data_IF_044832648849
#
_entry.id   IF_044832648849
#
_cell.length_a   1.000
_cell.length_b   1.000
_cell.length_c   1.000
_cell.angle_alpha   90.00
_cell.angle_beta   90.00
_cell.angle_gamma   90.00
#
_symmetry.space_group_name_H-M   'P 1'
#
loop_
_entity.id
_entity.type
_entity.pdbx_description
1 polymer ?
#
# COMPACT_ATOMS: atom_id res chain seq x y z
N UNK A 1 3.89 -28.36 24.84
CA UNK A 1 3.89 -26.86 25.69
C UNK A 1 4.27 -26.92 26.82
N UNK A 2 2.96 -27.55 27.42
CA UNK A 2 2.82 -27.25 29.08
C UNK A 2 3.71 -28.61 29.61
N UNK A 3 3.89 -29.82 28.79
CA UNK A 3 4.85 -30.90 29.20
C UNK A 3 6.09 -30.53 29.53
N UNK A 4 6.52 -29.49 28.86
CA UNK A 4 8.36 -29.48 29.13
C UNK A 4 8.42 -28.92 30.82
N UNK A 5 7.23 -28.24 31.38
CA UNK A 5 7.19 -27.99 32.73
C UNK A 5 6.87 -29.24 33.87
N UNK A 6 7.12 -30.44 33.79
CA UNK A 6 6.55 -31.67 34.86
C UNK A 6 6.87 -31.52 35.77
N UNK A 7 8.09 -30.30 36.45
CA UNK A 7 7.64 -30.53 38.21
C UNK A 7 7.00 -29.47 38.36
N UNK A 8 6.13 -28.50 37.80
CA UNK A 8 4.68 -27.90 38.68
C UNK A 8 3.34 -29.03 38.17
N UNK A 9 2.57 -28.44 39.57
CA UNK A 9 1.38 -29.25 39.43
C UNK A 9 0.29 -28.45 38.49
N UNK A 10 -0.73 -30.02 37.97
CA UNK A 10 -1.19 -29.89 36.84
C UNK A 10 -2.31 -28.53 37.33
N UNK A 11 -2.74 -28.25 38.67
CA UNK A 11 -3.66 -27.51 38.93
C UNK A 11 -3.04 -26.21 40.30
N UNK A 12 -1.34 -26.03 39.86
CA UNK A 12 -0.55 -24.97 40.23
C UNK A 12 -0.66 -23.31 40.01
N UNK A 13 -0.06 -22.69 40.46
CA UNK A 13 0.26 -21.65 39.78
C UNK A 13 1.28 -21.61 38.34
N UNK A 14 1.05 -21.00 37.50
CA UNK A 14 1.76 -20.98 36.58
C UNK A 14 3.12 -20.62 36.61
N UNK A 15 3.96 -21.01 35.68
CA UNK A 15 5.47 -20.65 36.28
C UNK A 15 5.13 -19.10 35.43
N UNK A 16 6.30 -18.30 35.87
CA UNK A 16 6.51 -16.80 36.03
C UNK A 16 6.93 -16.81 34.17
N UNK A 17 6.15 -15.69 33.43
CA UNK A 17 6.19 -15.15 32.10
C UNK A 17 8.22 -15.59 31.81
N UNK A 18 8.99 -15.24 32.84
CA UNK A 18 10.43 -15.02 32.30
C UNK A 18 10.88 -16.34 32.13
N UNK A 19 10.19 -17.89 33.31
CA UNK A 19 10.94 -18.89 33.14
C UNK A 19 10.80 -19.47 31.96
N UNK A 20 9.13 -19.39 31.55
CA UNK A 20 8.69 -19.81 30.56
C UNK A 20 9.59 -19.66 29.11
N UNK A 21 9.70 -17.69 29.37
CA UNK A 21 10.98 -17.93 27.68
C UNK A 21 11.95 -18.28 27.71
N UNK A 22 12.50 -18.82 28.90
CA UNK A 22 14.12 -19.28 28.99
C UNK A 22 13.84 -20.65 28.64
N UNK A 23 12.84 -21.46 29.08
CA UNK A 23 12.94 -22.82 28.67
C UNK A 23 12.85 -22.96 27.33
N UNK A 24 11.72 -22.37 26.45
CA UNK A 24 11.14 -21.93 25.22
C UNK A 24 12.65 -21.50 24.60
N UNK A 25 13.37 -20.80 24.81
CA UNK A 25 14.65 -20.29 24.26
C UNK A 25 15.61 -21.87 24.12
N UNK A 26 15.75 -22.59 25.60
CA UNK A 26 16.63 -23.80 25.27
C UNK A 26 16.21 -24.74 24.20
N UNK A 27 15.18 -24.35 24.34
CA UNK A 27 14.45 -25.88 23.58
C UNK A 27 14.56 -25.65 22.01
N UNK A 28 14.73 -23.99 21.90
CA UNK A 28 14.56 -23.02 20.50
C UNK A 28 15.92 -23.71 19.91
N UNK A 29 17.12 -23.28 21.07
CA UNK A 29 18.43 -23.59 20.10
C UNK A 29 18.99 -24.96 20.11
N UNK A 30 18.56 -26.07 20.87
CA UNK A 30 18.80 -27.23 20.98
C UNK A 30 17.88 -28.06 19.43
N UNK A 31 17.11 -27.34 18.90
CA UNK A 31 16.00 -27.48 17.54
C UNK A 31 16.89 -26.90 16.72
N UNK A 32 17.45 -25.73 16.66
CA UNK A 32 18.43 -25.46 15.36
C UNK A 32 19.11 -25.64 15.55
N UNK A 33 19.92 -26.64 17.00
CA UNK A 33 21.59 -27.15 16.96
C UNK A 33 21.08 -28.32 15.81
N UNK A 34 20.30 -29.13 16.92
CA UNK A 34 19.56 -30.40 15.73
C UNK A 34 19.19 -30.78 15.05
N UNK A 35 18.86 -28.52 14.15
CA UNK A 35 18.25 -28.91 12.47
C UNK A 35 16.92 -28.96 11.80
N UNK A 36 16.08 -29.42 13.19
CA UNK A 36 14.86 -29.52 13.21
C UNK A 36 13.96 -28.29 12.43
N UNK A 37 14.65 -27.40 12.81
CA UNK A 37 13.82 -26.02 13.12
C UNK A 37 14.94 -24.85 12.41
N UNK A 38 14.36 -24.24 11.51
CA UNK A 38 15.14 -23.15 10.98
C UNK A 38 14.68 -21.43 11.30
N UNK A 39 16.00 -20.86 11.78
CA UNK A 39 15.77 -19.41 11.78
C UNK A 39 15.56 -18.91 10.87
N UNK A 40 14.81 -17.50 10.81
CA UNK A 40 14.66 -16.57 9.50
C UNK A 40 16.39 -15.85 8.90
N UNK A 41 16.39 -16.38 7.90
CA UNK A 41 18.07 -16.52 7.00
C UNK A 41 17.92 -15.14 6.41
N UNK A 42 18.35 -14.17 6.02
CA UNK A 42 18.25 -13.35 4.88
C UNK A 42 19.70 -13.80 4.16
N UNK A 43 19.30 -13.76 2.70
CA UNK A 43 17.83 -13.30 2.08
C UNK A 43 17.15 -14.82 1.65
N UNK A 44 17.89 -15.81 2.25
CA UNK A 44 17.23 -16.98 1.62
C UNK A 44 15.35 -16.97 2.18
N UNK A 45 14.80 -16.46 3.30
CA UNK A 45 13.61 -16.01 3.47
C UNK A 45 12.95 -15.34 2.71
N UNK A 46 13.25 -14.48 2.02
CA UNK A 46 12.97 -14.24 0.52
C UNK A 46 13.05 -14.65 -0.82
N UNK A 47 13.05 -15.73 -0.96
CA UNK A 47 13.32 -16.33 -2.25
C UNK A 47 11.79 -16.29 -3.13
N UNK A 48 10.97 -17.08 -2.39
CA UNK A 48 9.30 -17.00 -3.13
C UNK A 48 9.02 -15.48 -3.58
N UNK A 49 9.16 -14.49 -2.74
CA UNK A 49 8.97 -12.93 -3.77
C UNK A 49 9.79 -12.77 -4.27
N UNK A 50 11.13 -12.72 -4.07
CA UNK A 50 11.70 -12.34 -4.96
C UNK A 50 11.89 -13.28 -6.30
N UNK A 51 11.45 -14.31 -6.53
CA UNK A 51 10.87 -15.19 -7.61
C UNK A 51 9.32 -14.80 -8.10
N UNK A 52 8.94 -14.35 -7.45
CA UNK A 52 7.61 -13.77 -8.00
C UNK A 52 7.81 -12.31 -8.73
N UNK A 53 8.60 -11.19 -7.81
CA UNK A 53 8.90 -10.07 -8.55
C UNK A 53 9.96 -10.36 -9.61
N UNK A 54 10.91 -11.26 -9.75
CA UNK A 54 11.67 -11.82 -11.04
C UNK A 54 11.24 -12.03 -12.46
N UNK A 55 9.87 -13.15 -11.73
CA UNK A 55 9.23 -13.38 -13.29
C UNK A 55 8.24 -12.71 -14.03
N UNK A 56 7.67 -11.30 -12.86
CA UNK A 56 6.53 -10.62 -13.03
C UNK A 56 7.53 -9.16 -13.89
N UNK A 57 8.80 -8.97 -13.71
CA UNK A 57 9.18 -7.89 -14.58
C UNK A 57 9.78 -8.68 -16.14
N UNK A 58 9.74 -10.12 -16.40
CA UNK A 58 9.71 -10.66 -17.61
C UNK A 58 8.60 -10.15 -18.21
N UNK A 59 8.61 -10.00 -19.59
CA UNK A 59 7.66 -9.93 -20.50
C UNK A 59 6.82 -10.90 -20.92
N UNK A 60 5.92 -11.58 -20.63
CA UNK A 60 5.15 -12.79 -20.85
C UNK A 60 4.11 -12.99 -21.70
N UNK A 61 3.87 -11.90 -22.61
CA UNK A 61 2.76 -11.72 -23.23
C UNK A 61 2.58 -12.39 -24.38
N UNK A 62 3.99 -12.40 -25.22
CA UNK A 62 4.31 -12.67 -26.34
C UNK A 62 4.86 -13.89 -26.60
N UNK A 63 5.03 -14.87 -25.37
CA UNK A 63 6.08 -15.64 -25.37
C UNK A 63 5.10 -17.21 -24.71
N UNK A 64 4.25 -18.25 -25.02
CA UNK A 64 3.42 -19.03 -25.06
C UNK A 64 4.04 -19.79 -24.07
N UNK A 65 5.53 -20.21 -23.69
CA UNK A 65 6.55 -21.42 -23.11
C UNK A 65 6.61 -20.19 -21.92
N UNK A 66 7.15 -19.20 -21.95
CA UNK A 66 7.28 -17.78 -20.43
C UNK A 66 5.64 -18.20 -19.88
N UNK A 67 4.63 -17.93 -20.43
CA UNK A 67 3.11 -17.71 -19.88
C UNK A 67 2.93 -18.93 -18.80
N UNK A 68 3.09 -19.97 -19.89
CA UNK A 68 3.43 -21.72 -18.97
C UNK A 68 3.76 -21.52 -17.74
N UNK A 69 4.92 -20.91 -17.63
CA UNK A 69 6.02 -21.47 -16.74
C UNK A 69 5.57 -20.55 -15.75
N UNK A 70 4.20 -20.33 -15.11
CA UNK A 70 3.32 -19.17 -14.48
C UNK A 70 3.27 -20.25 -13.20
N UNK A 71 2.79 -22.05 -13.67
CA UNK A 71 2.43 -23.06 -13.22
C UNK A 71 3.66 -23.35 -12.32
N UNK A 72 4.77 -24.15 -12.99
CA UNK A 72 5.56 -24.79 -12.19
C UNK A 72 6.19 -23.23 -11.07
N UNK A 73 6.51 -21.96 -11.44
CA UNK A 73 6.91 -21.17 -10.59
C UNK A 73 5.99 -20.98 -9.22
N UNK A 74 4.68 -21.06 -9.59
CA UNK A 74 3.74 -21.12 -8.22
C UNK A 74 3.49 -21.94 -7.60
N UNK A 75 3.97 -23.38 -8.16
CA UNK A 75 4.08 -24.23 -7.25
C UNK A 75 5.25 -24.55 -6.23
N UNK A 76 6.37 -24.30 -6.52
CA UNK A 76 7.49 -23.74 -6.46
C UNK A 76 7.20 -23.15 -4.98
N UNK A 77 7.29 -21.94 -5.53
CA UNK A 77 6.90 -21.19 -4.62
C UNK A 77 6.02 -21.33 -3.21
N UNK A 78 4.62 -21.94 -3.74
CA UNK A 78 3.99 -22.21 -2.63
C UNK A 78 4.51 -23.63 -1.73
N UNK A 79 5.66 -24.27 -2.50
CA UNK A 79 6.09 -25.70 -1.83
C UNK A 79 7.17 -24.98 -0.82
N UNK A 80 7.37 -23.70 -1.28
CA UNK A 80 9.15 -23.07 -0.28
C UNK A 80 8.15 -22.95 0.26
N UNK A 81 7.39 -21.80 0.35
CA UNK A 81 6.50 -20.42 1.81
C UNK A 81 5.48 -21.77 2.48
N UNK A 82 5.69 -22.90 2.25
CA UNK A 82 4.64 -24.14 2.71
C UNK A 82 5.79 -24.27 3.96
N UNK A 83 6.91 -25.22 3.09
CA UNK A 83 8.02 -25.34 4.38
C UNK A 83 8.60 -24.70 4.85
N UNK A 84 8.78 -23.09 4.62
CA UNK A 84 8.89 -22.19 5.81
C UNK A 84 8.08 -22.25 6.77
N UNK A 85 6.66 -22.31 6.68
CA UNK A 85 5.82 -21.92 7.37
C UNK A 85 6.17 -23.06 8.64
N UNK A 86 6.44 -24.64 8.05
CA UNK A 86 6.43 -25.06 8.84
C UNK A 86 8.04 -25.40 9.80
N UNK A 87 8.78 -25.15 9.06
CA UNK A 87 10.30 -25.09 9.55
C UNK A 87 10.95 -23.67 10.42
N UNK A 88 10.13 -22.94 9.64
CA UNK A 88 10.72 -21.85 10.57
C UNK A 88 10.06 -21.40 11.71
N UNK A 89 10.93 -21.28 12.94
CA UNK A 89 10.20 -20.81 14.28
C UNK A 89 11.52 -19.33 14.96
N UNK A 90 10.91 -18.89 15.67
CA UNK A 90 11.63 -17.98 16.59
C UNK A 90 11.36 -17.91 17.84
N UNK A 91 12.10 -18.27 19.01
CA UNK A 91 11.82 -17.64 20.07
C UNK A 91 11.20 -16.37 20.63
N UNK A 92 10.79 -15.61 20.16
CA UNK A 92 10.79 -14.06 20.69
C UNK A 92 8.99 -14.00 19.54
N UNK A 93 8.24 -13.66 20.10
CA UNK A 93 6.65 -13.16 19.78
C UNK A 93 7.03 -12.38 18.78
N UNK A 94 8.09 -11.71 18.00
CA UNK A 94 8.63 -10.66 17.40
C UNK A 94 9.12 -11.65 15.71
N UNK A 95 9.68 -12.60 15.92
CA UNK A 95 10.07 -13.21 14.38
C UNK A 95 9.06 -14.05 14.11
N UNK A 96 8.77 -15.82 14.63
CA UNK A 96 7.90 -16.70 14.11
C UNK A 96 6.89 -15.97 13.68
N UNK A 97 6.26 -15.68 14.42
CA UNK A 97 4.57 -15.83 13.95
C UNK A 97 4.81 -14.20 12.51
N UNK A 98 5.56 -13.30 12.15
CA UNK A 98 5.61 -12.42 10.74
C UNK A 98 6.43 -13.16 10.17
N UNK A 99 7.29 -14.18 9.93
CA UNK A 99 7.56 -14.74 9.29
C UNK A 99 6.56 -15.64 8.28
N UNK A 100 5.76 -16.44 9.39
CA UNK A 100 4.89 -17.03 8.49
C UNK A 100 3.76 -16.42 8.36
N UNK A 101 3.35 -15.32 8.27
CA UNK A 101 2.67 -14.48 8.00
C UNK A 101 2.77 -13.97 6.47
N UNK A 102 4.06 -13.46 6.59
CA UNK A 102 4.58 -13.11 5.28
C UNK A 102 4.63 -14.29 4.38
N UNK A 103 5.34 -15.60 4.34
CA UNK A 103 5.05 -16.62 3.66
C UNK A 103 3.43 -16.61 3.17
N UNK A 104 2.53 -16.79 4.17
CA UNK A 104 1.23 -17.11 3.81
C UNK A 104 0.82 -15.90 2.67
N UNK A 105 1.21 -14.65 2.75
CA UNK A 105 0.89 -13.98 2.32
C UNK A 105 1.46 -14.02 0.72
N UNK A 106 2.90 -14.22 0.66
CA UNK A 106 3.47 -14.50 -0.53
C UNK A 106 2.87 -15.80 -1.40
N UNK A 107 2.43 -16.70 -0.93
CA UNK A 107 1.59 -17.56 -1.57
C UNK A 107 0.18 -16.79 -2.09
N UNK A 108 -0.83 -16.31 -1.21
CA UNK A 108 -1.86 -15.56 -1.83
C UNK A 108 -1.81 -14.83 -2.76
N UNK A 109 0.09 -13.85 -2.69
CA UNK A 109 -0.30 -12.79 -4.08
C UNK A 109 0.43 -13.64 -5.16
N UNK A 110 1.33 -14.52 -5.13
CA UNK A 110 1.87 -15.96 -6.23
C UNK A 110 0.33 -16.36 -6.75
N UNK A 111 -0.94 -16.71 -6.24
CA UNK A 111 -1.71 -17.56 -6.37
C UNK A 111 -2.53 -16.18 -7.33
N UNK A 112 -2.56 -15.66 -7.06
CA UNK A 112 -3.30 -14.02 -7.18
C UNK A 112 -3.45 -13.61 -8.59
N UNK A 113 -1.12 -13.04 -8.47
CA UNK A 113 -0.98 -12.49 -9.48
C UNK A 113 -0.46 -13.68 -11.00
N UNK A 114 -0.51 -14.92 -10.76
CA UNK A 114 0.44 -15.82 -11.66
C UNK A 114 -1.25 -16.83 -12.16
N UNK A 115 -2.01 -16.96 -11.20
CA UNK A 115 -2.99 -18.14 -11.59
C UNK A 115 -4.18 -16.66 -11.85
N UNK A 116 -4.89 -16.93 -10.97
CA UNK A 116 -6.08 -15.61 -11.06
C UNK A 116 -6.32 -14.51 -11.51
N UNK A 117 -5.33 -13.80 -11.76
CA UNK A 117 -5.39 -12.18 -12.52
C UNK A 117 -4.24 -12.50 -13.68
N UNK A 118 -4.17 -11.44 -14.67
CA UNK A 118 -3.58 -11.01 -15.52
C UNK A 118 -3.00 -9.60 -15.47
N UNK A 119 -2.14 -9.70 -14.58
CA UNK A 119 -1.72 -8.12 -14.53
C UNK A 119 -0.95 -6.99 -15.85
N UNK A 120 -0.09 -7.87 -15.99
CA UNK A 120 1.06 -7.54 -17.40
C UNK A 120 -0.72 -7.10 -18.58
N UNK A 121 -1.90 -7.48 -18.88
CA UNK A 121 -2.74 -7.18 -19.64
C UNK A 121 -3.95 -6.48 -19.29
N UNK A 122 -3.99 -6.57 -18.28
CA UNK A 122 -5.69 -6.05 -17.78
C UNK A 122 -4.94 -4.65 -16.42
N UNK A 123 -3.92 -5.05 -15.82
CA UNK A 123 -3.55 -4.20 -15.09
C UNK A 123 -2.87 -2.36 -15.31
N UNK A 124 -3.80 -1.45 -14.72
CA UNK A 124 -3.45 0.10 -15.79
C UNK A 124 -3.23 0.45 -13.59
N UNK A 125 -2.39 1.73 -13.63
CA UNK A 125 -2.15 2.40 -12.30
C UNK A 125 -2.09 4.03 -13.27
N UNK A 126 -2.21 4.86 -12.08
CA UNK A 126 -2.33 6.02 -12.68
C UNK A 126 -0.66 6.25 -12.22
N UNK A 127 -0.47 7.45 -13.39
CA UNK A 127 1.03 7.75 -13.38
C UNK A 127 1.03 9.47 -14.03
N UNK A 128 1.78 9.90 -13.50
CA UNK A 128 2.26 11.64 -14.11
C UNK A 128 3.04 12.02 -14.93
N UNK A 129 2.96 12.38 -16.06
CA UNK A 129 3.99 13.13 -16.83
C UNK A 129 3.86 14.47 -17.02
N UNK A 130 5.15 15.32 -16.89
CA UNK A 130 5.31 16.97 -17.06
C UNK A 130 5.44 16.96 -18.12
N UNK A 131 4.66 17.59 -19.02
CA UNK A 131 4.91 17.84 -20.58
C UNK A 131 5.25 19.48 -20.40
N UNK A 132 6.73 19.83 -21.00
CA UNK A 132 7.24 20.59 -21.59
C UNK A 132 6.68 21.39 -22.41
N UNK A 133 6.02 22.61 -22.89
CA UNK A 133 5.39 22.76 -23.94
C UNK A 133 6.36 23.88 -24.79
N UNK A 134 7.21 22.86 -25.56
CA UNK A 134 8.18 23.86 -26.33
C UNK A 134 6.95 24.39 -27.47
N UNK A 135 6.82 25.05 -27.54
CA UNK A 135 6.21 26.25 -28.38
C UNK A 135 7.34 26.03 -30.06
N UNK A 136 6.75 25.12 -30.51
CA UNK A 136 7.66 25.22 -31.91
C UNK A 136 6.86 26.11 -33.26
N UNK A 137 6.88 27.53 -32.54
CA UNK A 137 6.41 28.90 -33.71
C UNK A 137 7.57 28.00 -35.18
N UNK A 138 7.19 27.48 -36.00
CA UNK A 138 7.88 27.51 -37.01
C UNK A 138 6.63 27.94 -37.90
N UNK A 139 7.27 29.30 -38.75
CA UNK A 139 7.51 29.93 -39.85
C UNK A 139 5.57 29.54 -40.58
N UNK A 140 4.97 30.97 -39.86
CA UNK A 140 4.36 31.50 -40.94
C UNK A 140 4.27 33.02 -41.74
N UNK A 141 5.48 32.66 -42.19
CA UNK A 141 6.17 33.69 -43.16
C UNK A 141 6.49 33.81 -44.69
N UNK A 142 5.39 33.78 -45.38
CA UNK A 142 5.62 33.79 -46.74
C UNK A 142 4.44 33.39 -47.73
N UNK A 143 3.95 34.10 -48.41
CA UNK A 143 3.29 34.30 -49.45
C UNK A 143 2.60 35.58 -49.04
N UNK A 144 2.99 37.00 -49.43
CA UNK A 144 2.40 38.14 -50.12
C UNK A 144 2.41 37.39 -51.24
N UNK A 145 1.33 38.28 -52.55
CA UNK A 145 1.43 38.99 -53.71
C UNK A 145 -0.17 38.17 -54.67
N UNK A 146 -0.64 38.98 -54.29
CA UNK A 146 -1.62 39.13 -55.49
C UNK A 146 -2.96 40.09 -55.43
N UNK A 147 -3.18 41.31 -55.15
CA UNK A 147 -4.28 41.58 -55.60
C UNK A 147 -4.97 41.84 -56.86
N UNK A 148 -6.15 42.30 -57.81
CA UNK A 148 -6.95 43.06 -57.43
C UNK A 148 -8.65 42.81 -57.57
N UNK A 149 -9.39 44.42 -57.57
CA UNK A 149 -10.59 44.07 -58.16
C UNK A 149 -12.22 43.49 -56.80
N UNK A 150 -13.29 44.12 -56.98
CA UNK A 150 -13.70 45.22 -57.04
C UNK A 150 -14.87 45.79 -56.09
N UNK A 151 -15.54 46.43 -55.76
CA UNK A 151 -16.93 46.87 -55.41
C UNK A 151 -17.60 46.64 -54.12
N UNK A 152 -18.38 47.75 -53.49
CA UNK A 152 -19.53 47.90 -52.98
C UNK A 152 -19.92 48.05 -51.56
N UNK A 153 -20.09 49.29 -51.21
CA UNK A 153 -21.14 49.63 -50.28
C UNK A 153 -21.85 48.72 -49.54
N UNK A 154 -22.03 49.56 -48.01
CA UNK A 154 -23.53 50.30 -47.28
C UNK A 154 -23.26 50.68 -45.88
N UNK A 155 -23.74 51.54 -45.86
CA UNK A 155 -23.28 52.42 -44.55
C UNK A 155 -24.63 51.90 -43.51
N UNK A 156 -24.43 52.21 -42.00
CA UNK A 156 -25.58 52.62 -41.69
C UNK A 156 -24.76 53.01 -40.40
N UNK A 157 -25.76 54.40 -40.15
CA UNK A 157 -25.29 55.74 -39.34
C UNK A 157 -25.58 55.01 -37.79
N UNK A 158 -24.57 56.14 -36.61
CA UNK A 158 -25.81 57.14 -35.88
C UNK A 158 -25.77 56.25 -34.18
N UNK A 159 -25.17 56.78 -33.26
CA UNK A 159 -24.73 58.09 -32.60
C UNK A 159 -24.48 57.86 -31.24
N UNK A 160 -23.06 58.43 -30.43
CA UNK A 160 -23.08 59.04 -29.18
C UNK A 160 -22.16 58.59 -28.28
N UNK A 161 -21.33 59.11 -28.55
CA UNK A 161 -19.76 59.67 -27.67
C UNK A 161 -20.90 60.67 -26.21
N UNK A 162 -19.82 60.77 -25.11
CA UNK A 162 -18.72 61.06 -25.08
C UNK A 162 -17.92 60.23 -23.82
N UNK A 163 -16.44 60.44 -23.99
CA UNK A 163 -15.10 60.74 -23.49
C UNK A 163 -15.09 60.07 -22.64
N UNK A 164 -13.96 59.10 -22.16
CA UNK A 164 -13.13 59.46 -21.38
C UNK A 164 -11.31 58.89 -21.61
N UNK A 165 -10.72 59.95 -21.82
CA UNK A 165 -8.85 59.76 -21.50
C UNK A 165 -8.04 58.17 -21.98
N UNK A 166 -7.87 58.42 -23.31
CA UNK A 166 -6.56 57.81 -23.14
C UNK A 166 -5.49 57.74 -22.00
N UNK A 167 -4.79 56.96 -21.66
CA UNK A 167 -3.42 57.01 -20.74
C UNK A 167 -3.05 55.50 -21.57
N UNK A 168 -1.63 56.03 -22.04
CA UNK A 168 -0.65 54.48 -22.49
C UNK A 168 -0.70 53.89 -21.29
N UNK A 169 -0.65 52.70 -20.91
CA UNK A 169 -0.23 51.24 -20.40
C UNK A 169 0.70 50.68 -21.10
N UNK A 170 1.61 50.72 -21.40
CA UNK A 170 2.91 49.21 -21.37
C UNK A 170 1.99 48.09 -22.04
N UNK A 171 2.24 47.68 -23.26
CA UNK A 171 2.94 46.88 -24.23
C UNK A 171 4.22 46.68 -23.14
N UNK A 172 4.21 45.74 -22.10
CA UNK A 172 5.68 44.61 -21.74
C UNK A 172 5.32 44.46 -20.42
N UNK A 173 5.68 42.98 -20.65
CA UNK A 173 5.64 41.62 -19.26
C UNK A 173 4.13 41.16 -18.95
N UNK A 174 3.52 40.33 -20.26
CA UNK A 174 2.99 39.31 -19.31
C UNK A 174 3.85 38.24 -19.69
N UNK A 175 4.80 37.64 -18.62
CA UNK A 175 5.55 36.90 -18.14
C UNK A 175 4.97 35.55 -18.08
N UNK A 176 4.80 35.09 -18.93
CA UNK A 176 4.46 33.61 -19.25
C UNK A 176 5.11 33.20 -18.13
N UNK A 177 5.06 32.47 -17.02
CA UNK A 177 5.72 31.90 -16.66
C UNK A 177 5.42 30.28 -16.98
N UNK A 178 6.36 29.64 -18.09
CA UNK A 178 6.39 28.51 -18.14
C UNK A 178 5.57 27.73 -17.15
N UNK A 179 4.10 27.18 -17.32
CA UNK A 179 3.19 26.26 -16.03
C UNK A 179 3.27 25.00 -16.70
N UNK A 180 5.04 24.16 -16.24
CA UNK A 180 4.57 22.70 -16.51
C UNK A 180 3.28 22.28 -16.30
N UNK A 181 2.59 22.07 -17.14
CA UNK A 181 0.97 21.33 -17.07
C UNK A 181 1.42 19.86 -16.89
N UNK A 182 0.85 19.63 -15.41
CA UNK A 182 0.95 18.19 -15.20
C UNK A 182 -0.48 17.18 -15.72
N UNK A 183 0.49 15.98 -16.41
CA UNK A 183 -0.92 15.33 -17.12
C UNK A 183 -0.86 13.68 -16.31
N UNK A 184 -2.23 13.46 -16.60
CA UNK A 184 -2.39 12.51 -15.74
C UNK A 184 -2.79 10.87 -16.74
N UNK A 185 -2.48 9.91 -16.94
CA UNK A 185 -2.89 8.77 -17.66
C UNK A 185 -2.57 7.50 -17.12
N UNK A 186 -3.47 6.63 -17.81
CA UNK A 186 -2.96 5.06 -17.39
C UNK A 186 -1.94 4.08 -17.83
N UNK A 187 -0.75 3.90 -16.80
CA UNK A 187 -0.39 3.30 -17.24
C UNK A 187 -0.10 1.90 -17.31
N UNK A 188 -0.40 1.20 -18.28
CA UNK A 188 -0.04 -0.02 -18.72
C UNK A 188 1.02 -1.06 -18.11
N UNK A 189 0.99 -2.36 -18.40
CA UNK A 189 2.60 -2.90 -18.47
C UNK A 189 3.08 -2.08 -19.32
N UNK A 190 4.68 -1.66 -18.79
CA UNK A 190 5.57 -1.02 -19.44
C UNK A 190 6.82 -1.84 -20.09
N UNK A 191 7.23 -0.94 -21.15
CA UNK A 191 8.52 -1.99 -21.73
C UNK A 191 9.64 -1.27 -21.59
N UNK A 192 10.58 -0.63 -20.89
CA UNK A 192 11.55 -0.43 -20.31
C UNK A 192 11.77 -1.20 -19.23
N UNK A 193 12.76 -2.25 -18.29
CA UNK A 193 12.84 -3.14 -17.20
C UNK A 193 13.15 -2.00 -16.48
N UNK A 194 13.18 -0.86 -16.21
CA UNK A 194 13.19 0.10 -14.86
C UNK A 194 11.90 0.34 -14.59
N UNK A 195 10.98 0.54 -15.21
CA UNK A 195 9.51 0.53 -15.19
C UNK A 195 9.02 0.21 -14.96
N UNK A 196 9.21 -1.45 -15.35
CA UNK A 196 8.76 -2.70 -14.95
C UNK A 196 8.99 -3.12 -13.62
N UNK A 197 10.10 -2.93 -13.16
CA UNK A 197 10.59 -3.07 -11.86
C UNK A 197 9.73 -2.38 -10.67
N UNK A 198 9.80 -1.07 -11.19
CA UNK A 198 8.82 0.11 -10.49
C UNK A 198 7.16 -0.06 -10.54
N UNK A 199 6.68 -0.62 -11.89
CA UNK A 199 5.72 -1.59 -11.90
C UNK A 199 4.92 -2.44 -10.86
N UNK A 200 6.35 -3.27 -11.33
CA UNK A 200 5.84 -4.97 -10.58
C UNK A 200 5.72 -4.39 -8.82
N UNK A 201 7.03 -3.43 -8.26
CA UNK A 201 6.73 -3.21 -6.76
C UNK A 201 5.98 -2.36 -6.43
N UNK A 202 5.35 -1.73 -7.50
CA UNK A 202 3.82 -1.30 -7.21
C UNK A 202 2.99 -1.93 -6.66
N UNK A 203 2.72 -3.12 -7.46
CA UNK A 203 1.75 -4.55 -7.93
C UNK A 203 1.75 -5.14 -7.04
N UNK A 204 2.96 -5.40 -6.11
CA UNK A 204 3.09 -6.36 -5.23
C UNK A 204 2.84 -5.44 -3.84
N UNK A 205 3.50 -4.78 -3.62
CA UNK A 205 3.76 -3.54 -2.22
C UNK A 205 2.06 -3.01 -1.85
N UNK A 206 1.41 -2.83 -3.17
CA UNK A 206 0.10 -1.99 -3.06
C UNK A 206 -1.03 -2.99 -2.60
N UNK A 207 -1.55 -2.99 -1.71
CA UNK A 207 -2.47 -4.25 -0.65
C UNK A 207 -3.89 -3.57 -1.39
N UNK A 208 -4.87 -2.14 -1.50
CA UNK A 208 -5.48 -2.17 -1.65
C UNK A 208 -5.95 -1.56 -3.43
N UNK A 209 -5.08 -1.15 -3.61
CA UNK A 209 -4.93 -0.63 -5.73
C UNK A 209 -5.46 1.02 -5.30
N UNK A 210 -5.29 1.97 -4.47
CA UNK A 210 -5.15 2.80 -4.99
C UNK A 210 -4.19 3.65 -6.39
N UNK A 211 -4.85 4.09 -6.95
CA UNK A 211 -4.50 4.75 -8.54
C UNK A 211 -4.08 3.47 -9.22
N UNK A 212 -5.09 2.15 -8.92
CA UNK A 212 -4.94 1.54 -9.85
C UNK A 212 -6.41 0.69 -10.10
N UNK A 213 -6.46 0.23 -11.43
CA UNK A 213 -7.51 -0.03 -12.00
C UNK A 213 -8.34 -0.87 -11.48
N UNK A 214 -7.53 -1.91 -10.46
CA UNK A 214 -8.25 -3.06 -10.18
C UNK A 214 -8.43 -2.58 -7.96
N UNK A 215 -8.74 -1.02 -7.94
CA UNK A 215 -8.92 -1.04 -6.75
C UNK A 215 -10.37 -1.03 -5.66
N UNK A 216 -9.67 -1.56 -4.70
CA UNK A 216 -11.24 -1.88 -4.04
C UNK A 216 -12.57 -1.44 -4.21
N UNK A 217 -13.49 -1.68 -3.92
CA UNK A 217 -15.02 0.12 -4.38
C UNK A 217 -14.89 0.07 -2.74
N UNK A 218 -13.96 0.23 -2.01
CA UNK A 218 -14.55 0.55 -0.82
C UNK A 218 -13.33 2.01 -0.44
N UNK A 219 -12.56 1.95 -1.22
CA UNK A 219 -11.39 2.92 -1.65
C UNK A 219 -12.20 4.38 -2.12
N UNK A 220 -12.19 5.50 -1.63
CA UNK A 220 -12.37 6.68 -2.21
C UNK A 220 -11.69 6.69 -3.28
N UNK A 221 -12.66 7.98 -4.74
CA UNK A 221 -12.42 7.99 -6.11
C UNK A 221 -10.97 8.66 -5.77
N UNK A 222 -10.10 8.88 -6.72
CA UNK A 222 -8.92 10.08 -6.69
C UNK A 222 -9.29 11.44 -6.92
N UNK A 223 -9.09 12.24 -6.69
CA UNK A 223 -9.19 13.76 -6.18
C UNK A 223 -9.39 14.05 -7.31
N UNK A 224 -10.62 14.88 -7.38
CA UNK A 224 -10.70 15.68 -8.80
C UNK A 224 -9.91 16.45 -9.58
N UNK A 225 -9.10 16.83 -9.06
CA UNK A 225 -7.90 17.14 -9.81
C UNK A 225 -7.34 16.12 -10.44
N UNK A 226 -6.90 15.21 -9.98
CA UNK A 226 -6.23 13.99 -10.78
C UNK A 226 -7.20 13.58 -11.96
N UNK A 227 -8.66 13.62 -11.69
CA UNK A 227 -9.41 13.16 -12.43
C UNK A 227 -9.75 13.78 -13.64
N UNK A 228 -10.06 14.98 -13.50
CA UNK A 228 -10.07 15.74 -14.27
C UNK A 228 -9.04 16.18 -15.61
N UNK A 229 -7.74 15.73 -15.15
CA UNK A 229 -6.11 15.47 -15.96
C UNK A 229 -6.18 14.56 -16.15
N UNK A 230 -6.84 13.30 -15.83
CA UNK A 230 -6.78 12.38 -16.37
C UNK A 230 -6.99 11.95 -18.12
N UNK A 231 -6.29 11.36 -18.55
CA UNK A 231 -6.83 10.86 -20.06
C UNK A 231 -8.00 9.77 -20.21
N UNK A 232 -9.12 10.34 -20.23
CA UNK A 232 -10.14 9.93 -20.71
C UNK A 232 -11.36 9.38 -19.89
N UNK A 233 -11.64 10.81 -19.23
CA UNK A 233 -12.36 11.36 -18.42
C UNK A 233 -13.43 11.99 -19.08
N UNK A 234 -14.31 11.19 -19.04
CA UNK A 234 -15.89 11.65 -19.47
C UNK A 234 -16.74 12.87 -18.15
N UNK A 235 -17.22 14.02 -18.58
CA UNK A 235 -17.78 14.59 -17.64
C UNK A 235 -18.95 14.20 -16.99
N UNK A 236 -19.14 13.82 -15.98
CA UNK A 236 -20.83 13.30 -15.51
C UNK A 236 -21.16 12.37 -14.49
N UNK A 237 -20.85 11.41 -14.18
CA UNK A 237 -21.09 10.59 -12.70
C UNK A 237 -19.84 10.51 -11.96
N UNK A 238 -18.44 10.30 -12.52
CA UNK A 238 -17.11 9.99 -11.45
C UNK A 238 -16.94 11.26 -10.96
N UNK A 239 -17.20 12.51 -11.17
CA UNK A 239 -16.78 13.59 -10.77
C UNK A 239 -17.86 13.88 -9.21
N UNK A 240 -19.11 13.52 -9.23
CA UNK A 240 -19.78 13.34 -8.57
C UNK A 240 -19.50 12.78 -7.02
N UNK A 241 -19.44 11.69 -7.31
CA UNK A 241 -18.83 10.83 -5.97
C UNK A 241 -17.70 11.30 -5.88
N UNK A 242 -16.68 11.82 -6.22
CA UNK A 242 -15.00 12.78 -6.18
C UNK A 242 -15.33 13.96 -5.55
N UNK A 243 -16.92 14.62 -5.65
CA UNK A 243 -16.70 15.60 -4.79
C UNK A 243 -16.78 15.41 -2.91
N UNK A 244 -17.77 14.38 -2.62
CA UNK A 244 -18.28 13.77 -1.37
C UNK A 244 -17.08 13.41 -0.57
N UNK A 245 -16.11 12.77 -1.47
CA UNK A 245 -15.13 12.17 -0.71
C UNK A 245 -13.63 12.56 -0.56
N UNK A 246 -13.62 14.25 -0.98
CA UNK A 246 -12.36 15.05 -0.74
C UNK A 246 -12.05 15.24 0.24
N UNK A 247 -13.29 14.92 1.18
CA UNK A 247 -12.89 14.87 3.18
C UNK A 247 -11.51 14.00 3.85
N UNK A 248 -12.34 12.54 3.10
CA UNK A 248 -11.28 11.30 3.37
C UNK A 248 -9.92 11.47 2.72
N UNK A 249 -9.08 12.43 2.12
CA UNK A 249 -7.47 12.49 1.47
C UNK A 249 -6.96 13.27 2.74
N UNK A 250 -5.87 12.94 3.18
CA UNK A 250 -5.24 14.01 3.63
C UNK A 250 -4.48 14.91 2.45
N UNK A 251 -4.74 16.22 2.49
CA UNK A 251 -4.38 17.33 1.55
C UNK A 251 -2.83 17.41 1.88
N UNK A 252 -2.78 17.11 2.60
CA UNK A 252 -0.63 17.74 3.31
C UNK A 252 -0.49 16.51 3.38
N UNK A 253 0.99 16.30 2.98
CA UNK A 253 2.27 15.34 3.66
C UNK A 253 2.18 15.73 4.96
N UNK A 254 2.46 16.69 5.58
CA UNK A 254 2.83 16.74 7.15
C UNK A 254 1.80 16.44 7.84
N UNK A 255 0.92 17.03 7.56
CA UNK A 255 -0.58 16.13 8.29
C UNK A 255 -0.41 14.47 8.16
N UNK A 256 -0.42 14.01 7.23
CA UNK A 256 -0.08 12.71 6.83
C UNK A 256 0.55 11.63 7.59
N UNK A 257 2.29 12.51 7.82
CA UNK A 257 3.15 11.91 8.48
C UNK A 257 2.64 12.01 9.98
N UNK A 258 2.71 13.03 10.57
CA UNK A 258 1.81 13.31 11.71
C UNK A 258 0.82 12.28 12.56
N UNK A 259 -0.10 12.30 11.46
CA UNK A 259 -1.09 11.36 12.03
C UNK A 259 -0.92 9.96 11.89
N UNK A 260 0.12 9.19 10.56
CA UNK A 260 0.47 8.14 10.61
C UNK A 260 1.64 7.69 11.52
N UNK A 261 2.74 8.62 11.92
CA UNK A 261 3.51 8.53 13.18
C UNK A 261 3.13 8.13 14.49
N UNK A 262 1.83 9.34 14.91
CA UNK A 262 1.28 9.23 16.31
C UNK A 262 0.43 7.79 16.22
N UNK A 263 -0.14 7.59 15.05
CA UNK A 263 -1.02 6.28 14.84
C UNK A 263 0.19 5.08 14.89
N UNK A 264 1.24 5.08 14.72
CA UNK A 264 2.44 3.93 14.85
C UNK A 264 3.23 3.99 16.54
N UNK A 265 3.15 4.99 16.86
CA UNK A 265 3.44 5.06 18.09
C UNK A 265 1.92 4.74 19.50
N UNK A 266 1.12 5.20 18.86
CA UNK A 266 0.48 4.52 19.62
C UNK A 266 0.30 2.95 19.59
N UNK A 267 -0.16 2.15 18.20
CA UNK A 267 -0.13 1.20 17.99
C UNK A 267 0.97 0.21 18.90
N UNK A 268 2.44 1.29 18.49
CA UNK A 268 3.47 -0.08 19.42
C UNK A 268 3.18 0.19 20.83
N UNK A 269 2.66 1.32 21.98
CA UNK A 269 2.09 1.25 23.02
C UNK A 269 1.10 0.05 23.26
N UNK A 270 0.08 0.33 22.29
CA UNK A 270 -0.93 -1.05 22.73
C UNK A 270 -0.49 -2.35 22.54
N UNK A 271 0.35 -2.57 21.49
CA UNK A 271 1.18 -3.95 21.48
C UNK A 271 1.46 -4.09 22.85
N UNK A 272 2.59 -3.68 23.33
CA UNK A 272 3.29 -4.04 24.62
C UNK A 272 2.33 -3.93 25.49
N UNK A 273 1.55 -3.07 25.46
CA UNK A 273 0.18 -3.20 27.01
C UNK A 273 -0.20 -4.13 26.67
N UNK A 274 -0.95 -4.95 25.35
CA UNK A 274 -1.71 -5.66 25.13
C UNK A 274 -1.01 -7.27 25.11
N UNK A 275 0.41 -7.26 24.84
CA UNK A 275 1.35 -8.44 25.45
C UNK A 275 1.63 -8.72 26.73
N UNK A 276 1.33 -7.90 27.66
CA UNK A 276 1.93 -8.05 28.72
C UNK A 276 0.57 -8.40 29.74
N UNK A 277 -0.74 -7.82 29.32
CA UNK A 277 -1.75 -8.48 29.88
C UNK A 277 -2.05 -9.89 29.20
N UNK A 278 -1.69 -10.41 27.79
CA UNK A 278 -1.89 -12.03 27.19
C UNK A 278 -0.43 -12.50 28.48
N UNK A 279 0.36 -12.02 28.37
CA UNK A 279 1.96 -12.92 28.99
C UNK A 279 1.42 -13.30 30.76
N UNK A 280 0.17 -12.88 31.05
CA UNK A 280 -0.69 -13.07 32.70
C UNK A 280 -1.69 -14.26 32.65
N UNK A 281 -2.16 -14.59 31.40
CA UNK A 281 -3.22 -15.35 31.56
C UNK A 281 -2.15 -17.10 30.54
N UNK A 282 -2.37 -17.52 31.50
CA UNK A 282 -1.59 -18.81 31.18
C UNK A 282 -2.14 -19.38 29.46
N UNK A 283 -3.25 -18.89 29.44
CA UNK A 283 -3.72 -19.74 28.00
C UNK A 283 -3.13 -18.70 26.89
N UNK A 284 -2.37 -17.69 26.74
CA UNK A 284 -1.96 -17.05 25.84
C UNK A 284 -0.12 -17.74 25.97
N UNK A 285 0.03 -18.69 26.73
CA UNK A 285 1.50 -19.21 26.94
C UNK A 285 1.61 -20.27 26.22
N UNK A 286 0.88 -20.93 26.33
CA UNK A 286 1.03 -22.25 26.43
C UNK A 286 -0.56 -23.35 25.54
N UNK A 287 -1.35 -22.59 25.34
CA UNK A 287 -3.17 -22.66 24.75
C UNK A 287 -3.97 -23.32 25.65
N UNK A 288 -4.77 -24.04 25.59
CA UNK A 288 -5.62 -24.95 26.40
C UNK A 288 -4.62 -25.73 27.33
N UNK A 289 -4.95 -25.00 28.62
CA UNK A 289 -3.98 -25.72 30.02
C UNK A 289 -4.87 -25.67 30.98
N UNK A 290 -4.02 -27.07 32.20
CA UNK A 290 -4.81 -26.81 33.83
C UNK A 290 -4.58 -26.16 34.89
N UNK A 291 -3.62 -25.31 34.55
CA UNK A 291 -2.98 -24.29 35.49
C UNK A 291 -3.95 -23.22 35.99
N UNK A 292 -3.95 -23.14 37.49
CA UNK A 292 -4.49 -21.77 38.06
C UNK A 292 -4.76 -20.37 37.35
N UNK A 293 -6.16 -20.69 36.71
CA UNK A 293 -6.32 -19.00 36.48
C UNK A 293 -5.82 -17.35 37.29
N UNK A 294 -5.66 -16.47 36.67
CA UNK A 294 -5.00 -14.77 37.60
C UNK A 294 -6.15 -14.89 38.28
N UNK A 295 -6.36 -14.22 39.72
CA UNK A 295 -7.54 -13.95 40.57
C UNK A 295 -8.11 -12.93 39.64
N UNK A 296 -8.33 -12.13 39.09
CA UNK A 296 -9.12 -10.90 38.25
C UNK A 296 -9.76 -11.96 36.45
N UNK A 297 -9.46 -13.36 36.88
CA UNK A 297 -9.89 -14.12 35.39
C UNK A 297 -10.87 -15.39 36.07
N UNK A 298 -10.47 -15.71 37.00
CA UNK A 298 -11.26 -16.58 38.27
C UNK A 298 -12.80 -16.65 38.80
N UNK A 299 -12.99 -15.30 38.68
CA UNK A 299 -14.36 -15.30 38.85
C UNK A 299 -15.25 -15.43 37.77
N UNK A 300 -14.54 -15.17 36.25
CA UNK A 300 -15.44 -15.10 34.67
C UNK A 300 -16.17 -16.80 34.33
N UNK A 301 -17.35 -17.05 34.31
CA UNK A 301 -17.98 -17.73 33.34
C UNK A 301 -16.87 -18.15 32.20
N UNK A 302 -16.95 -19.40 31.79
CA UNK A 302 -15.96 -19.72 30.36
C UNK A 302 -16.59 -19.41 29.11
N UNK A 303 -18.07 -19.10 29.14
CA UNK A 303 -18.19 -18.05 27.59
C UNK A 303 -17.30 -16.50 27.65
N UNK A 304 -17.64 -16.03 29.01
CA UNK A 304 -17.03 -14.23 28.91
C UNK A 304 -15.45 -14.89 28.67
N UNK A 305 -14.82 -15.68 29.45
CA UNK A 305 -13.08 -15.66 29.28
C UNK A 305 -12.96 -15.97 27.94
N UNK A 306 -13.94 -16.94 27.55
CA UNK A 306 -13.60 -16.88 25.97
C UNK A 306 -13.59 -15.56 25.21
N UNK A 307 -14.49 -14.78 24.82
CA UNK A 307 -14.90 -13.85 24.61
C UNK A 307 -14.00 -12.76 25.29
N UNK A 308 -13.41 -12.62 26.27
CA UNK A 308 -12.39 -11.59 26.41
C UNK A 308 -10.53 -12.17 25.83
N UNK A 309 -10.70 -13.45 25.63
CA UNK A 309 -9.61 -14.11 24.91
C UNK A 309 -9.70 -13.64 23.38
N UNK A 310 -10.36 -13.89 22.98
CA UNK A 310 -10.89 -13.63 21.78
C UNK A 310 -10.99 -11.73 21.18
N UNK A 311 -11.33 -10.97 22.11
CA UNK A 311 -11.61 -9.55 22.00
C UNK A 311 -9.64 -9.14 21.91
N UNK A 312 -9.24 -9.84 22.84
CA UNK A 312 -7.79 -9.02 23.34
C UNK A 312 -6.82 -9.45 21.88
N UNK A 313 -7.06 -10.85 21.14
CA UNK A 313 -6.66 -11.45 20.06
C UNK A 313 -6.79 -10.62 18.80
N UNK A 314 -8.19 -10.11 18.72
CA UNK A 314 -8.58 -9.25 17.85
C UNK A 314 -7.62 -8.09 18.11
N UNK A 315 -7.74 -7.18 19.48
CA UNK A 315 -7.19 -5.82 19.57
C UNK A 315 -5.84 -5.93 18.98
N UNK A 316 -4.90 -7.06 19.16
CA UNK A 316 -3.74 -7.06 18.80
C UNK A 316 -3.18 -7.48 17.49
N UNK A 317 -4.09 -7.92 16.65
CA UNK A 317 -4.32 -8.48 15.20
C UNK A 317 -5.07 -7.08 14.72
N UNK A 318 -5.62 -6.44 15.38
CA UNK A 318 -6.04 -4.77 14.42
C UNK A 318 -4.48 -3.43 14.83
N UNK A 319 -4.34 -3.71 16.02
CA UNK A 319 -2.76 -2.99 16.36
C UNK A 319 -1.67 -3.38 15.10
N UNK A 320 -1.52 -4.34 15.18
CA UNK A 320 -0.82 -4.68 14.47
C UNK A 320 -0.81 -4.50 13.07
N UNK A 321 -1.74 -5.21 12.56
CA UNK A 321 -2.28 -4.80 11.14
C UNK A 321 -1.83 -3.00 10.81
N UNK A 322 -2.88 -1.64 11.70
CA UNK A 322 -2.84 -0.61 11.57
C UNK A 322 -1.18 -0.35 11.74
N UNK A 323 -0.51 -0.94 12.65
CA UNK A 323 0.88 -0.74 12.88
C UNK A 323 2.36 -0.57 11.67
N UNK A 324 1.55 -2.13 10.53
CA UNK A 324 2.01 -2.45 9.56
C UNK A 324 1.57 -1.10 8.32
N UNK A 325 0.64 -0.97 7.84
CA UNK A 325 0.68 0.31 7.26
C UNK A 325 0.71 1.54 7.76
N UNK A 326 0.83 1.93 8.70
CA UNK A 326 2.03 3.13 9.30
C UNK A 326 3.05 3.29 8.76
N UNK A 327 3.71 2.36 8.86
CA UNK A 327 5.02 1.65 8.77
C UNK A 327 5.81 2.04 6.74
N UNK A 328 4.46 1.12 6.04
CA UNK A 328 4.87 1.27 4.60
C UNK A 328 4.35 2.76 4.25
N UNK A 329 3.69 3.86 4.80
CA UNK A 329 2.84 5.13 4.76
C UNK A 329 4.33 5.67 4.87
N UNK A 330 4.95 5.84 5.82
CA UNK A 330 6.18 6.22 6.28
C UNK A 330 7.29 6.02 5.80
N UNK A 331 7.34 4.55 4.90
CA UNK A 331 8.72 4.69 4.00
C UNK A 331 8.29 5.04 2.81
N UNK A 332 7.33 5.23 2.31
CA UNK A 332 7.18 5.45 0.71
C UNK A 332 7.10 6.54 0.45
N UNK A 333 5.96 6.93 1.79
CA UNK A 333 5.66 9.04 1.45
C UNK A 333 6.72 9.86 1.72
N UNK A 334 7.86 9.28 2.57
CA UNK A 334 8.04 10.02 3.38
C UNK A 334 9.74 9.80 3.44
N UNK A 335 10.09 8.51 3.14
CA UNK A 335 11.63 8.46 3.46
C UNK A 335 12.04 8.13 1.93
N UNK A 336 11.39 7.20 0.72
CA UNK A 336 11.76 7.27 -0.53
C UNK A 336 11.18 8.79 -1.38
N UNK A 337 10.03 9.17 -1.01
CA UNK A 337 9.49 10.71 -1.16
C UNK A 337 9.32 10.55 -2.65
N UNK A 338 8.76 12.08 -3.06
CA UNK A 338 8.26 12.14 -4.72
C UNK A 338 9.07 11.63 -5.45
N UNK A 339 10.66 12.01 -5.26
CA UNK A 339 11.77 11.96 -6.18
C UNK A 339 11.95 9.94 -6.75
N UNK A 340 11.59 9.75 -5.42
CA UNK A 340 11.91 8.11 -5.86
C UNK A 340 10.28 7.83 -6.77
N UNK A 341 10.04 7.46 -5.98
CA UNK A 341 8.39 6.96 -5.82
C UNK A 341 6.98 7.76 -6.98
N UNK A 342 7.65 8.99 -7.39
CA UNK A 342 7.07 9.79 -7.52
C UNK A 342 5.39 10.03 -7.33
N UNK A 343 3.90 9.72 -8.00
CA UNK A 343 3.05 9.98 -7.52
C UNK A 343 2.47 9.34 -5.99
N UNK A 344 3.02 7.85 -6.23
CA UNK A 344 2.90 6.78 -4.68
C UNK A 344 3.25 7.66 -3.66
N UNK A 345 3.82 8.69 -3.15
CA UNK A 345 4.63 9.39 -2.08
C UNK A 345 3.48 10.77 -2.25
N UNK A 346 2.51 10.95 -2.91
CA UNK A 346 1.17 11.51 -2.98
C UNK A 346 0.30 11.41 -1.20
N UNK A 347 -0.35 12.17 -0.50
CA UNK A 347 -0.73 12.27 0.28
C UNK A 347 -2.24 11.41 -0.28
N UNK A 348 -2.99 11.58 -1.04
CA UNK A 348 -4.18 11.11 -1.42
C UNK A 348 -3.88 9.31 -1.81
N UNK A 349 -2.79 8.82 -2.37
CA UNK A 349 -2.19 7.54 -2.34
C UNK A 349 -2.99 6.64 -1.12
N UNK A 350 -3.01 7.57 0.19
CA UNK A 350 -3.08 6.74 1.14
C UNK A 350 -3.99 6.88 2.08
N UNK A 351 -5.66 7.04 1.89
CA UNK A 351 -6.45 6.96 2.59
C UNK A 351 -6.89 5.95 4.15
N UNK A 352 -7.77 6.34 4.59
CA UNK A 352 -7.74 6.13 5.73
C UNK A 352 -7.60 4.42 5.78
N UNK A 353 -7.25 3.75 6.97
CA UNK A 353 -7.07 2.40 6.97
C UNK A 353 -8.80 1.67 6.79
N UNK A 354 -9.19 2.32 8.08
CA UNK A 354 -10.63 2.30 8.73
C UNK A 354 -11.91 3.09 7.84
N UNK A 355 -12.69 2.69 6.98
CA UNK A 355 -13.84 3.21 6.20
C UNK A 355 -14.18 4.56 7.40
N UNK A 356 -15.08 5.33 6.64
CA UNK A 356 -15.73 5.77 7.94
C UNK A 356 -16.96 5.16 8.42
N UNK A 357 -17.85 5.09 9.90
CA UNK A 357 -18.43 4.04 9.70
C UNK A 357 -20.23 5.10 9.51
N UNK A 358 -20.11 6.47 8.85
CA UNK A 358 -21.32 7.30 8.07
C UNK A 358 -21.33 6.93 6.57
N UNK A 359 -20.69 5.56 5.86
CA UNK A 359 -21.35 5.24 4.53
C UNK A 359 -22.35 4.14 4.96
#
# INVERSE_FOLDING_TARGET
MESYFSHLLPTGPAPSPREVYEVYRQIFEQRVSEGTIHNIVFPYSFFGIIGLFTYMCIPHKKNLILYAARWPLTFSITWFEWRSIWKTSGVGLGLGYPAGLLSALVIMMSWTWLVFKRPQWDAKRIQKIQVKHTIDIKNTGQLAMKSPAEEKIREQKSTKDPSIQVSQIDSNKISVKDKNVIKYYWQSYPENLVDRISWVSDLLFNYRGPGWNWAISSLPSPPLEVLSKLEGSSPGKEFSDASSNENKYFTSRRRLLFSRLSSYFLNLIILDVLEKIMAKDPYFLFGPTSYALPPHLKALPPCILQLYRLLITAAVILAGISNAFAQLVIIFSFLLGPHVIGIRAEPWYYPSEWGSFSD
#
